data_IF_539533734156
#
_entry.id   IF_539533734156
#
_cell.length_a   1.000
_cell.length_b   1.000
_cell.length_c   1.000
_cell.angle_alpha   90.00
_cell.angle_beta   90.00
_cell.angle_gamma   90.00
#
_symmetry.space_group_name_H-M   'P 1'
#
loop_
_entity.id
_entity.type
_entity.pdbx_description
1 polymer ?
#
# COMPACT_ATOMS: atom_id res chain seq x y z
N UNK A 1 15.75 -0.62 4.76
CA UNK A 1 14.63 -1.01 5.43
C UNK A 1 14.37 -2.70 4.49
N UNK A 2 14.50 -3.10 3.17
CA UNK A 2 14.62 -4.16 2.58
C UNK A 2 15.89 -4.87 2.57
N UNK A 3 16.80 -5.03 3.00
CA UNK A 3 17.80 -6.01 2.70
C UNK A 3 17.65 -7.11 4.15
N UNK A 4 18.46 -8.35 4.09
CA UNK A 4 18.11 -9.81 4.88
C UNK A 4 18.72 -9.29 6.12
N UNK A 5 19.49 -8.76 6.50
CA UNK A 5 19.87 -8.48 7.89
C UNK A 5 19.01 -7.55 8.72
N UNK A 6 18.73 -6.58 7.81
CA UNK A 6 17.41 -5.42 8.75
C UNK A 6 16.29 -6.18 9.05
N UNK A 7 15.66 -7.24 7.70
CA UNK A 7 14.63 -8.15 8.17
C UNK A 7 14.91 -9.17 9.44
N UNK A 8 16.11 -9.84 9.26
CA UNK A 8 16.60 -9.82 10.61
C UNK A 8 16.26 -9.85 12.13
N UNK A 9 17.35 -8.86 12.05
CA UNK A 9 17.22 -7.85 13.11
C UNK A 9 15.65 -7.23 13.63
N UNK A 10 14.69 -6.94 12.80
CA UNK A 10 13.75 -6.99 12.85
C UNK A 10 12.68 -7.95 13.47
N UNK A 11 12.89 -9.26 13.06
CA UNK A 11 12.41 -10.43 13.20
C UNK A 11 12.93 -11.00 14.50
N UNK A 12 14.13 -10.89 15.13
CA UNK A 12 14.79 -11.14 16.57
C UNK A 12 13.79 -10.26 17.61
N UNK A 13 12.76 -9.46 17.32
CA UNK A 13 12.16 -8.61 17.92
C UNK A 13 10.75 -9.17 18.36
N UNK A 14 10.34 -10.31 17.94
CA UNK A 14 8.97 -10.84 17.31
C UNK A 14 8.67 -11.49 18.56
N UNK A 15 8.49 -11.68 19.98
CA UNK A 15 7.78 -12.60 20.66
C UNK A 15 6.81 -13.54 20.47
N UNK A 16 6.61 -14.71 20.05
CA UNK A 16 5.61 -15.35 19.78
C UNK A 16 4.80 -15.58 20.78
N UNK A 17 4.74 -15.22 21.92
CA UNK A 17 3.99 -15.42 23.33
C UNK A 17 3.71 -14.07 23.82
N UNK A 18 3.82 -13.13 23.16
CA UNK A 18 3.29 -12.15 23.87
C UNK A 18 3.52 -10.40 22.90
N UNK A 19 2.68 -9.85 22.48
CA UNK A 19 2.82 -8.64 22.01
C UNK A 19 3.95 -7.83 22.47
N UNK A 20 4.86 -6.67 21.73
CA UNK A 20 5.22 -5.82 22.05
C UNK A 20 4.92 -4.60 22.73
N UNK A 21 5.13 -3.95 23.55
CA UNK A 21 4.49 -2.89 24.62
C UNK A 21 4.61 -1.20 23.39
N UNK A 22 6.06 -1.24 22.92
CA UNK A 22 5.78 -0.14 22.09
C UNK A 22 6.53 -0.56 20.90
N UNK A 23 6.06 0.19 19.74
CA UNK A 23 6.37 -0.19 18.65
C UNK A 23 6.48 1.07 18.00
N UNK A 24 7.81 1.42 17.02
CA UNK A 24 8.49 2.33 16.51
C UNK A 24 7.44 2.73 15.44
N UNK A 25 6.32 2.49 14.86
CA UNK A 25 5.57 2.90 14.52
C UNK A 25 4.27 3.44 15.01
N UNK A 26 4.06 3.49 16.34
CA UNK A 26 2.85 3.81 16.82
C UNK A 26 2.38 5.21 17.13
N UNK A 27 3.29 6.19 16.48
CA UNK A 27 2.28 7.51 16.06
C UNK A 27 2.42 7.31 14.57
N UNK A 28 2.31 6.90 13.72
CA UNK A 28 1.51 6.83 12.15
C UNK A 28 0.50 6.98 12.49
N UNK A 29 -0.44 8.39 12.43
CA UNK A 29 -2.12 8.63 12.31
C UNK A 29 -2.26 7.97 11.03
N UNK A 30 -2.99 6.89 11.10
CA UNK A 30 -3.56 6.13 10.03
C UNK A 30 -5.09 6.69 9.95
N UNK A 31 -5.36 7.73 9.45
CA UNK A 31 -7.14 8.13 9.69
C UNK A 31 -7.40 6.54 8.90
N UNK A 32 -9.10 6.62 9.07
CA UNK A 32 -9.73 5.59 8.15
C UNK A 32 -10.06 6.28 6.74
N UNK A 33 -9.11 5.36 5.59
CA UNK A 33 -9.18 5.35 4.47
C UNK A 33 -9.94 4.29 3.56
N UNK A 34 -11.21 4.37 2.93
CA UNK A 34 -12.04 3.31 2.68
C UNK A 34 -12.18 3.37 0.85
N UNK A 35 -12.06 4.57 0.28
CA UNK A 35 -12.80 5.12 -0.71
C UNK A 35 -11.58 5.19 -1.67
N UNK A 36 -11.11 3.48 -2.53
CA UNK A 36 -9.87 3.38 -3.31
C UNK A 36 -10.18 2.32 -4.15
N UNK A 37 -10.14 2.30 -5.43
CA UNK A 37 -10.34 0.83 -6.10
C UNK A 37 -9.37 0.47 -6.81
N UNK A 38 -9.13 -0.89 -6.34
CA UNK A 38 -8.21 -1.46 -7.40
C UNK A 38 -8.70 -2.32 -8.49
N UNK A 39 -8.31 -2.52 -10.03
CA UNK A 39 -8.50 -2.89 -10.73
C UNK A 39 -7.27 -4.03 -11.45
N UNK A 40 -7.04 -5.34 -12.11
CA UNK A 40 -6.55 -5.71 -13.23
C UNK A 40 -7.26 -6.45 -13.95
N UNK A 41 -6.12 -6.26 -15.19
CA UNK A 41 -6.67 -6.83 -16.23
C UNK A 41 -5.00 -7.57 -16.70
N UNK A 42 -5.48 -8.77 -17.70
CA UNK A 42 -4.88 -8.90 -18.75
C UNK A 42 -5.29 -9.86 -19.65
N UNK A 43 -4.47 -9.43 -20.92
CA UNK A 43 -4.76 -9.63 -21.85
C UNK A 43 -3.95 -11.40 -22.41
N UNK A 44 -4.40 -11.71 -23.78
CA UNK A 44 -3.81 -12.99 -24.48
C UNK A 44 -2.16 -12.82 -24.71
N UNK A 45 -2.03 -11.49 -24.87
CA UNK A 45 -0.25 -11.52 -25.15
C UNK A 45 0.57 -11.65 -24.31
N UNK A 46 0.00 -12.06 -23.02
CA UNK A 46 0.72 -12.05 -21.40
C UNK A 46 1.17 -10.60 -21.05
N UNK A 47 0.21 -9.75 -21.42
CA UNK A 47 0.45 -7.92 -20.80
C UNK A 47 -0.76 -8.54 -19.78
N UNK A 48 0.06 -7.74 -18.43
CA UNK A 48 -0.56 -7.72 -17.08
C UNK A 48 -0.76 -6.06 -16.28
N UNK A 49 -1.66 -5.66 -15.95
CA UNK A 49 -1.52 -4.55 -15.36
C UNK A 49 -2.58 -4.30 -14.22
N UNK A 50 -1.87 -4.06 -13.23
CA UNK A 50 -1.83 -3.41 -11.76
C UNK A 50 -2.55 -2.11 -11.39
N UNK A 51 -3.58 -1.38 -11.73
CA UNK A 51 -4.04 -0.43 -11.32
C UNK A 51 -5.11 -0.25 -10.18
N UNK A 52 -4.15 1.15 -9.28
CA UNK A 52 -5.57 1.60 -8.26
C UNK A 52 -5.42 2.96 -8.30
N UNK A 53 -6.56 3.54 -7.77
CA UNK A 53 -6.80 4.89 -7.53
C UNK A 53 -7.61 5.34 -7.10
N UNK A 54 -7.61 6.70 -6.32
CA UNK A 54 -8.41 6.67 -5.40
C UNK A 54 -8.72 8.44 -4.72
N UNK A 55 -9.52 9.51 -4.67
CA UNK A 55 -9.30 10.58 -4.26
C UNK A 55 -8.94 10.81 -3.01
N UNK A 56 -8.50 9.55 -2.18
CA UNK A 56 -8.35 9.56 -0.45
C UNK A 56 -9.51 9.19 0.62
N UNK A 57 -10.48 10.36 0.23
CA UNK A 57 -11.86 10.64 0.77
C UNK A 57 -13.12 9.89 -0.29
N UNK A 58 -13.99 10.00 -0.19
CA UNK A 58 -14.96 10.05 -0.66
C UNK A 58 -15.18 10.37 -1.95
N UNK A 59 -14.90 11.64 -2.58
CA UNK A 59 -15.40 12.61 -3.65
C UNK A 59 -14.01 13.31 -3.56
N UNK A 60 -13.30 13.11 -2.59
CA UNK A 60 -12.10 14.10 -2.63
C UNK A 60 -12.38 15.28 -1.89
N UNK A 61 -11.88 16.51 -1.81
CA UNK A 61 -11.83 17.81 -1.02
C UNK A 61 -12.92 18.41 -1.96
N UNK A 62 -13.48 18.57 -3.42
CA UNK A 62 -14.35 19.31 -3.81
C UNK A 62 -14.38 18.55 -5.04
N UNK A 63 -15.51 18.93 -5.96
CA UNK A 63 -16.52 18.55 -7.12
C UNK A 63 -16.17 19.98 -8.04
N UNK A 64 -15.68 19.83 -9.19
CA UNK A 64 -15.73 21.07 -10.00
C UNK A 64 -16.62 21.18 -10.73
N UNK A 65 -18.16 21.60 -10.61
CA UNK A 65 -19.29 21.54 -11.58
C UNK A 65 -19.53 21.87 -12.75
N UNK A 66 -18.42 22.65 -13.12
CA UNK A 66 -18.51 23.10 -14.61
C UNK A 66 -18.28 21.96 -15.58
N UNK A 67 -17.50 20.81 -14.89
CA UNK A 67 -16.73 19.98 -15.54
C UNK A 67 -16.88 18.57 -15.27
N UNK A 68 -17.65 18.52 -14.08
CA UNK A 68 -18.69 17.35 -13.37
C UNK A 68 -17.14 16.17 -12.92
N UNK A 69 -16.25 16.30 -12.64
CA UNK A 69 -14.74 15.91 -11.80
C UNK A 69 -14.92 16.44 -10.17
N UNK A 70 -14.54 15.09 -9.56
CA UNK A 70 -13.86 15.25 -8.22
C UNK A 70 -12.36 15.91 -8.09
N UNK A 71 -12.13 16.59 -7.39
CA UNK A 71 -10.60 16.75 -7.29
C UNK A 71 -10.30 16.24 -5.46
N UNK A 72 -9.34 15.28 -5.82
CA UNK A 72 -8.74 14.17 -4.64
C UNK A 72 -8.32 15.39 -3.48
N UNK A 73 -8.51 14.43 -2.54
CA UNK A 73 -8.22 15.03 -0.62
C UNK A 73 -6.96 14.73 -0.23
N UNK A 74 -5.81 14.63 -1.19
CA UNK A 74 -4.25 13.53 -1.20
C UNK A 74 -3.67 14.28 -0.49
N UNK A 75 -3.52 15.78 -0.46
CA UNK A 75 -2.46 16.56 0.57
C UNK A 75 -3.15 16.29 2.24
N UNK A 76 -3.82 15.44 2.54
CA UNK A 76 -4.01 15.21 4.19
C UNK A 76 -3.52 13.67 4.90
N UNK A 77 -2.24 13.25 3.53
CA UNK A 77 -1.54 12.36 3.28
C UNK A 77 -0.14 13.16 4.28
N UNK A 78 -0.46 14.69 4.21
CA UNK A 78 0.85 15.40 4.66
C UNK A 78 1.29 15.11 6.25
N UNK A 79 2.06 14.98 6.91
CA UNK A 79 2.48 15.59 8.20
C UNK A 79 2.59 16.93 8.81
N UNK A 80 1.30 17.70 9.77
CA UNK A 80 1.70 18.69 10.33
C UNK A 80 3.18 19.40 11.37
N UNK A 81 4.01 18.65 11.13
CA UNK A 81 5.14 18.58 11.98
C UNK A 81 6.08 19.19 11.25
N UNK A 82 6.77 20.40 11.27
CA UNK A 82 7.66 20.92 10.88
C UNK A 82 9.24 19.94 10.98
N UNK A 83 10.08 19.44 10.09
CA UNK A 83 10.77 18.44 9.89
C UNK A 83 10.45 17.36 10.03
N UNK A 84 9.69 16.93 10.06
CA UNK A 84 9.37 15.55 9.63
C UNK A 84 9.24 15.90 7.98
N UNK A 85 9.69 13.71 7.97
CA UNK A 85 10.20 13.52 6.34
C UNK A 85 9.17 13.74 5.52
N UNK A 86 8.12 13.18 5.94
CA UNK A 86 6.65 13.87 4.96
C UNK A 86 5.99 14.94 5.58
N UNK A 87 6.16 16.43 6.08
CA UNK A 87 5.77 17.55 5.81
C UNK A 87 5.94 18.13 4.81
N UNK A 88 4.49 19.32 4.18
CA UNK A 88 4.32 19.43 3.37
C UNK A 88 5.53 20.67 3.20
N UNK A 89 5.75 20.85 1.40
CA UNK A 89 6.63 21.47 0.72
C UNK A 89 6.84 21.91 -0.57
N UNK A 90 7.13 22.62 -1.44
CA UNK A 90 6.94 23.36 -2.47
C UNK A 90 7.05 21.69 -3.58
N UNK A 91 6.37 21.28 -4.66
CA UNK A 91 6.46 20.48 -5.49
C UNK A 91 6.48 18.41 -5.10
N UNK A 92 6.11 19.14 -3.84
CA UNK A 92 6.00 17.40 -2.98
C UNK A 92 5.38 16.62 -2.86
N UNK A 93 5.42 15.39 -3.04
CA UNK A 93 4.12 14.33 -3.43
C UNK A 93 3.69 13.99 -1.48
N UNK A 94 2.61 14.37 -1.00
CA UNK A 94 2.51 13.10 0.31
C UNK A 94 2.46 11.95 -0.08
N UNK A 95 3.00 10.67 1.20
CA UNK A 95 2.88 9.71 1.69
C UNK A 95 2.00 8.99 1.12
N UNK A 96 1.54 8.04 0.08
CA UNK A 96 0.70 7.09 -0.67
C UNK A 96 0.30 6.04 0.26
N UNK A 97 -0.91 6.03 0.79
CA UNK A 97 -1.30 4.65 0.45
C UNK A 97 -1.42 3.43 -0.46
N UNK A 98 -1.95 4.03 -1.55
CA UNK A 98 -1.99 3.34 -2.82
C UNK A 98 -0.92 2.08 -3.25
N UNK A 99 -1.18 1.17 -3.07
CA UNK A 99 -0.23 -0.04 -3.59
C UNK A 99 -0.55 -0.83 -4.12
N UNK A 100 -0.47 -1.00 -5.41
CA UNK A 100 -1.06 -1.62 -6.17
C UNK A 100 0.58 -3.23 -6.76
N UNK A 101 0.51 -3.90 -6.62
CA UNK A 101 1.29 -5.14 -6.22
C UNK A 101 1.26 -6.35 -7.27
N UNK A 102 2.82 -6.29 -8.03
CA UNK A 102 2.59 -7.49 -8.91
C UNK A 102 3.57 -8.79 -8.11
N UNK A 103 3.24 -10.15 -8.70
CA UNK A 103 3.85 -11.03 -8.23
C UNK A 103 4.14 -11.75 -9.38
N UNK A 104 5.93 -12.38 -9.24
CA UNK A 104 6.41 -13.08 -9.82
C UNK A 104 7.30 -14.04 -9.39
N UNK A 105 7.54 -14.85 -10.29
CA UNK A 105 8.29 -16.19 -9.52
C UNK A 105 9.87 -15.71 -9.96
N UNK A 106 10.82 -16.19 -8.73
CA UNK A 106 12.13 -14.85 -8.10
C UNK A 106 12.68 -16.34 -8.99
N UNK A 107 12.27 -17.13 -9.62
CA UNK A 107 13.57 -17.89 -10.33
C UNK A 107 13.36 -18.51 -11.71
N UNK A 108 12.56 -18.60 -12.16
CA UNK A 108 12.34 -18.27 -13.47
C UNK A 108 11.87 -16.56 -14.03
N UNK A 109 10.84 -15.87 -12.86
CA UNK A 109 10.68 -14.44 -13.44
C UNK A 109 8.76 -14.65 -13.84
N UNK A 110 8.55 -15.94 -14.00
CA UNK A 110 7.43 -15.44 -14.85
C UNK A 110 6.47 -14.62 -13.91
N UNK A 111 5.43 -14.36 -14.59
CA UNK A 111 4.60 -13.19 -13.84
C UNK A 111 3.58 -14.39 -13.28
N UNK A 112 3.13 -14.03 -12.33
CA UNK A 112 1.89 -15.35 -10.98
C UNK A 112 1.24 -14.55 -10.91
N UNK A 113 0.72 -13.35 -10.17
CA UNK A 113 -0.11 -12.72 -10.12
C UNK A 113 -0.32 -10.60 -9.63
N UNK A 114 -1.20 -10.25 -10.17
CA UNK A 114 -1.42 -8.78 -9.71
C UNK A 114 -2.51 -9.23 -8.60
N UNK A 115 -1.34 -8.21 -7.18
CA UNK A 115 -2.89 -8.07 -5.90
C UNK A 115 -2.44 -7.19 -5.71
N UNK A 116 -4.01 -6.42 -5.38
CA UNK A 116 -4.14 -4.94 -4.60
C UNK A 116 -5.57 -5.45 -3.98
N UNK A 117 -5.63 -4.09 -2.87
CA UNK A 117 -6.91 -4.31 -2.24
C UNK A 117 -7.42 -2.42 -1.90
N UNK A 118 -8.37 -2.31 -1.50
CA UNK A 118 -9.07 -1.45 -1.25
C UNK A 118 -8.89 -1.01 0.56
N UNK A 119 -8.86 0.50 1.31
CA UNK A 119 -8.97 0.12 2.70
C UNK A 119 -7.69 1.05 3.14
N UNK A 120 -7.22 1.73 2.26
CA UNK A 120 -6.06 2.84 2.92
C UNK A 120 -4.68 2.12 3.59
N UNK A 121 -4.62 2.41 4.75
CA UNK A 121 -3.46 1.73 5.46
C UNK A 121 -3.60 0.40 5.60
N UNK A 122 -4.61 -0.08 5.47
CA UNK A 122 -4.86 -1.57 5.74
C UNK A 122 -4.38 -2.52 4.36
N UNK A 123 -4.03 -1.85 3.12
CA UNK A 123 -3.67 -2.30 2.29
C UNK A 123 -2.17 -3.19 2.18
N UNK A 124 -1.07 -2.65 3.01
CA UNK A 124 -0.35 -3.47 3.11
C UNK A 124 0.03 -4.64 4.02
N UNK A 125 -1.13 -4.78 5.13
CA UNK A 125 -1.41 -6.08 5.60
C UNK A 125 -2.15 -6.92 4.58
N UNK A 126 -3.28 -6.62 4.14
CA UNK A 126 -3.98 -7.31 3.05
C UNK A 126 -3.17 -7.50 2.09
N UNK A 127 -2.44 -7.31 1.31
CA UNK A 127 -1.56 -7.55 0.49
C UNK A 127 -0.59 -8.17 0.88
N UNK A 128 -0.23 -8.60 2.01
CA UNK A 128 0.83 -9.15 2.62
C UNK A 128 0.01 -10.77 2.56
N UNK A 129 -1.05 -10.87 3.16
CA UNK A 129 -2.02 -11.96 3.72
C UNK A 129 -2.02 -12.35 2.31
N UNK A 130 -2.29 -11.90 1.17
CA UNK A 130 -2.96 -12.95 -0.18
C UNK A 130 -1.41 -12.58 -0.82
N UNK A 131 -0.37 -11.71 -0.79
CA UNK A 131 0.73 -12.90 -1.40
C UNK A 131 1.22 -14.27 -0.74
N UNK A 132 1.42 -14.18 0.33
CA UNK A 132 1.74 -15.15 1.42
C UNK A 132 0.41 -16.56 0.63
N UNK A 133 -0.69 -16.22 0.77
CA UNK A 133 -1.59 -17.75 0.33
C UNK A 133 -0.96 -18.02 -1.04
N UNK A 134 -0.60 -17.05 -2.02
CA UNK A 134 -1.00 -17.18 -3.49
C UNK A 134 0.67 -17.91 -3.52
N UNK A 135 1.46 -17.38 -3.00
CA UNK A 135 3.11 -17.89 -2.94
C UNK A 135 3.27 -19.36 -2.10
N UNK A 136 2.77 -19.90 -0.97
CA UNK A 136 2.98 -21.10 0.03
C UNK A 136 1.86 -22.10 -0.87
N UNK A 137 0.96 -21.92 -1.92
CA UNK A 137 -0.21 -22.91 -2.60
C UNK A 137 0.68 -22.99 -3.77
N UNK A 138 1.65 -22.13 -4.27
CA UNK A 138 2.06 -23.07 -5.65
C UNK A 138 3.21 -23.45 -4.97
N UNK A 139 4.13 -23.60 -3.67
CA UNK A 139 5.02 -24.20 -2.98
C UNK A 139 4.55 -25.55 -2.81
N UNK A 140 3.35 -26.06 -2.78
CA UNK A 140 2.93 -27.29 -2.30
C UNK A 140 3.12 -27.16 -0.58
N UNK A 141 3.17 -25.53 0.07
CA UNK A 141 3.34 -25.70 1.33
C UNK A 141 1.57 -25.50 2.33
#
# INVERSE_FOLDING_TARGET
MTCKKHAEDRRALIDTKRAMDKVAASDLLAPPQFHTTFLTTVDEHGNACAFINSNFKLFGCTIVEEHGFAVHSRAMGFVGVDGHPNCVGPLKKPYHTLMPVMVTDSQSGDWMANIGCMGGYGQPQVNLQVEGYVTNKRSGR
#
